data_IF_808513252191
#
_entry.id   IF_808513252191
#
_cell.length_a   1.000
_cell.length_b   1.000
_cell.length_c   1.000
_cell.angle_alpha   90.00
_cell.angle_beta   90.00
_cell.angle_gamma   90.00
#
_symmetry.space_group_name_H-M   'P 1'
#
loop_
_entity.id
_entity.type
_entity.pdbx_description
1 polymer ?
#
# COMPACT_ATOMS: atom_id res chain seq x y z
N UNK A 1 -10.23 6.76 51.39
CA UNK A 1 -11.02 6.91 52.33
C UNK A 1 -10.06 7.99 53.69
N UNK A 2 -8.78 8.98 52.72
CA UNK A 2 -7.38 9.29 53.04
C UNK A 2 -7.66 10.77 53.38
N UNK A 3 -8.17 11.63 52.70
CA UNK A 3 -7.94 12.95 51.67
C UNK A 3 -9.19 13.72 52.48
N UNK A 4 -10.43 13.31 52.88
CA UNK A 4 -11.31 14.44 53.86
C UNK A 4 -10.97 14.74 55.11
N UNK A 5 -9.99 13.69 55.37
CA UNK A 5 -9.97 14.10 57.21
C UNK A 5 -9.06 14.62 57.20
N UNK A 6 -8.46 15.36 56.58
CA UNK A 6 -6.76 16.36 56.84
C UNK A 6 -7.63 17.80 56.36
N UNK A 7 -9.08 18.01 55.60
CA UNK A 7 -9.13 19.32 55.09
C UNK A 7 -10.14 19.95 56.46
N UNK A 8 -10.47 18.95 57.85
CA UNK A 8 -11.20 19.54 58.59
C UNK A 8 -10.79 19.90 60.00
N UNK A 9 -8.96 20.16 60.03
CA UNK A 9 -8.13 20.64 61.00
C UNK A 9 -7.49 21.80 60.63
N UNK A 10 -7.85 22.23 59.47
CA UNK A 10 -7.06 23.97 59.31
C UNK A 10 -7.91 24.95 59.13
N UNK A 11 -9.44 25.10 58.86
CA UNK A 11 -10.51 25.87 58.69
C UNK A 11 -10.36 26.73 57.73
N UNK A 12 -9.27 26.53 56.85
CA UNK A 12 -9.27 27.74 56.07
C UNK A 12 -9.87 27.45 54.36
N UNK A 13 -11.02 27.83 53.67
CA UNK A 13 -11.02 27.35 52.32
C UNK A 13 -10.38 27.80 51.20
N UNK A 14 -9.36 28.18 51.67
CA UNK A 14 -8.52 28.66 50.42
C UNK A 14 -7.94 27.70 49.79
N UNK A 15 -7.21 26.62 50.82
CA UNK A 15 -6.77 25.21 50.67
C UNK A 15 -7.57 24.02 49.72
N UNK A 16 -8.95 24.73 50.04
CA UNK A 16 -9.72 23.30 48.77
C UNK A 16 -9.86 23.80 47.82
N UNK A 17 -9.82 25.17 47.65
CA UNK A 17 -9.97 26.12 46.31
C UNK A 17 -8.73 25.94 45.72
N UNK A 18 -7.79 25.69 46.18
CA UNK A 18 -6.05 26.03 45.79
C UNK A 18 -6.07 24.50 44.90
N UNK A 19 -6.78 22.94 45.95
CA UNK A 19 -6.57 21.61 45.55
C UNK A 19 -7.24 21.68 44.54
N UNK A 20 -8.58 22.41 44.12
CA UNK A 20 -9.80 22.31 43.14
C UNK A 20 -8.80 23.07 41.46
N UNK A 21 -8.18 24.40 41.86
CA UNK A 21 -7.19 24.45 40.60
C UNK A 21 -6.35 23.55 40.06
N UNK A 22 -5.32 22.64 41.05
CA UNK A 22 -4.33 22.11 40.90
C UNK A 22 -4.51 21.10 40.18
N UNK A 23 -5.61 20.41 40.40
CA UNK A 23 -6.50 19.57 39.76
C UNK A 23 -7.02 19.60 38.44
N UNK A 24 -7.71 20.91 38.43
CA UNK A 24 -7.91 21.67 36.91
C UNK A 24 -6.91 21.33 36.40
N UNK A 25 -5.46 22.21 36.52
CA UNK A 25 -4.22 22.01 35.62
C UNK A 25 -3.77 20.74 35.45
N UNK A 26 -4.06 20.10 35.88
CA UNK A 26 -3.92 18.28 35.48
C UNK A 26 -4.42 17.34 34.65
N UNK A 27 -5.78 17.82 34.87
CA UNK A 27 -6.50 17.37 33.74
C UNK A 27 -6.58 18.47 32.44
N UNK A 28 -6.22 19.56 32.65
CA UNK A 28 -6.29 20.04 31.41
C UNK A 28 -4.86 19.90 30.65
N UNK A 29 -3.75 19.79 31.60
CA UNK A 29 -2.77 19.11 30.93
C UNK A 29 -2.63 17.73 30.45
N UNK A 30 -3.17 16.69 30.63
CA UNK A 30 -3.89 15.71 30.56
C UNK A 30 -4.37 15.53 28.99
N UNK A 31 -5.31 16.40 29.05
CA UNK A 31 -5.77 16.77 27.69
C UNK A 31 -5.52 17.17 26.92
N UNK A 32 -4.39 18.31 26.93
CA UNK A 32 -3.75 18.60 25.41
C UNK A 32 -2.94 17.67 25.47
N UNK A 33 -1.98 16.90 26.63
CA UNK A 33 -0.80 16.40 25.95
C UNK A 33 -1.90 14.57 25.37
N UNK A 34 -2.83 14.41 25.32
CA UNK A 34 -3.81 13.34 25.19
C UNK A 34 -4.42 13.87 23.36
N UNK A 35 -4.68 15.13 23.45
CA UNK A 35 -4.49 16.00 22.04
C UNK A 35 -3.71 16.16 21.41
N UNK A 36 -2.51 16.44 21.58
CA UNK A 36 -1.18 16.18 20.90
C UNK A 36 -1.05 14.50 20.18
N UNK A 37 -1.00 13.99 21.29
CA UNK A 37 -0.69 12.54 21.16
C UNK A 37 -1.50 11.92 19.52
N UNK A 38 -2.62 11.70 20.03
CA UNK A 38 -4.00 11.20 19.06
C UNK A 38 -3.76 12.03 17.93
N UNK A 39 -3.63 13.78 17.92
CA UNK A 39 -3.18 14.69 16.74
C UNK A 39 -1.96 14.15 15.73
N UNK A 40 -1.27 13.45 16.41
CA UNK A 40 0.00 12.85 16.06
C UNK A 40 -0.33 11.33 15.10
N UNK A 41 -1.39 10.76 16.15
CA UNK A 41 -1.61 9.49 15.13
C UNK A 41 -2.38 9.45 14.45
N UNK A 42 -3.33 10.54 14.13
CA UNK A 42 -4.09 10.93 13.01
C UNK A 42 -3.55 11.15 11.85
N UNK A 43 -2.65 12.20 12.11
CA UNK A 43 -1.67 12.70 11.06
C UNK A 43 -0.64 11.84 11.03
N UNK A 44 -0.66 10.63 11.12
CA UNK A 44 0.56 9.54 10.65
C UNK A 44 2.34 10.06 9.87
N UNK A 45 2.81 9.89 10.26
CA UNK A 45 4.12 10.69 9.61
C UNK A 45 3.89 10.07 7.59
N UNK A 46 3.89 10.93 6.55
CA UNK A 46 3.43 11.14 5.88
C UNK A 46 4.03 9.89 4.69
N UNK A 47 3.97 9.11 4.52
CA UNK A 47 4.27 8.19 3.54
C UNK A 47 5.96 8.53 2.96
N UNK A 48 6.78 7.96 3.16
CA UNK A 48 8.40 8.73 2.89
C UNK A 48 8.17 8.72 1.50
N UNK A 49 7.91 9.70 0.89
CA UNK A 49 7.99 10.15 -0.71
C UNK A 49 9.68 9.89 -1.21
N UNK A 50 10.40 9.54 -0.55
CA UNK A 50 11.58 7.99 -1.03
C UNK A 50 10.69 6.97 -1.26
N UNK A 51 10.40 6.48 -0.39
CA UNK A 51 9.71 4.84 -1.13
C UNK A 51 8.57 4.69 -1.96
N UNK A 52 8.12 5.75 -2.25
CA UNK A 52 6.86 5.99 -3.17
C UNK A 52 7.71 6.02 -4.68
N UNK A 53 8.61 6.91 -4.40
CA UNK A 53 9.72 7.39 -5.71
C UNK A 53 10.27 6.14 -6.48
N UNK A 54 11.05 4.62 -5.18
CA UNK A 54 11.59 3.88 -5.32
C UNK A 54 10.67 2.91 -6.22
N UNK A 55 9.11 2.65 -5.42
CA UNK A 55 8.19 1.96 -6.40
C UNK A 55 7.82 2.24 -7.96
N UNK A 56 7.66 3.39 -7.58
CA UNK A 56 7.23 3.94 -8.99
C UNK A 56 8.75 4.07 -10.09
N UNK A 57 9.59 3.89 -9.65
CA UNK A 57 11.04 3.85 -10.50
C UNK A 57 11.16 2.42 -11.08
N UNK A 58 10.66 1.24 -9.59
CA UNK A 58 10.76 -0.26 -10.15
C UNK A 58 9.82 -0.60 -11.24
N UNK A 59 8.38 0.11 -10.91
CA UNK A 59 7.49 0.41 -12.81
C UNK A 59 7.27 0.72 -13.80
N UNK A 60 8.46 1.73 -13.09
CA UNK A 60 8.13 2.89 -14.90
C UNK A 60 9.99 2.22 -15.66
N UNK A 61 10.62 1.42 -14.75
CA UNK A 61 11.75 0.86 -15.33
C UNK A 61 11.48 -0.68 -15.81
N UNK A 62 10.38 -1.04 -15.91
CA UNK A 62 10.15 -2.61 -16.14
C UNK A 62 9.56 -2.81 -17.75
N UNK A 63 10.10 -3.42 -18.48
CA UNK A 63 10.14 -3.17 -19.84
C UNK A 63 8.62 -3.20 -20.21
N UNK A 64 7.91 -4.03 -19.85
CA UNK A 64 6.43 -4.85 -19.83
C UNK A 64 5.49 -3.76 -19.29
N UNK A 65 5.69 -2.82 -18.65
CA UNK A 65 4.69 -1.45 -17.95
C UNK A 65 5.20 -0.56 -19.64
N UNK A 66 3.64 -0.58 -19.70
CA UNK A 66 3.80 0.36 -20.85
C UNK A 66 3.58 2.04 -20.08
N UNK A 67 2.31 1.59 -18.80
CA UNK A 67 2.13 3.33 -18.40
C UNK A 67 1.79 2.64 -16.85
N UNK A 68 2.45 3.69 -15.44
CA UNK A 68 1.66 3.91 -14.68
C UNK A 68 0.57 4.96 -14.33
N UNK A 69 -0.72 5.20 -13.55
CA UNK A 69 -1.71 5.82 -13.41
C UNK A 69 -1.86 5.67 -12.56
N UNK A 70 -3.22 6.34 -11.87
CA UNK A 70 -3.79 6.47 -10.71
C UNK A 70 -3.10 6.27 -9.18
N UNK A 71 -1.82 6.34 -9.05
CA UNK A 71 -1.34 5.51 -7.94
C UNK A 71 -1.54 6.75 -7.09
N UNK A 72 -2.17 5.87 -5.89
CA UNK A 72 -2.89 5.97 -5.57
C UNK A 72 -2.35 5.50 -3.53
N UNK A 73 -1.51 6.41 -2.54
CA UNK A 73 -1.09 6.20 -1.28
C UNK A 73 -1.85 6.27 -0.25
N UNK A 74 -2.28 5.62 1.07
CA UNK A 74 -2.64 5.59 1.89
C UNK A 74 -2.15 5.10 3.26
N UNK A 75 -2.58 5.92 4.47
CA UNK A 75 -1.77 5.46 5.49
C UNK A 75 -2.64 4.76 6.39
N UNK A 76 -2.24 3.06 6.61
CA UNK A 76 -3.37 2.25 7.14
C UNK A 76 -2.86 2.18 8.79
N UNK A 77 -2.57 3.78 9.45
CA UNK A 77 -2.64 3.50 11.28
C UNK A 77 -1.28 4.76 11.11
N UNK A 78 -0.59 4.12 12.47
CA UNK A 78 0.87 4.50 12.76
C UNK A 78 2.00 3.92 11.74
N UNK A 79 1.87 3.04 11.17
CA UNK A 79 3.24 2.04 10.86
C UNK A 79 3.16 1.75 9.65
N UNK A 80 1.76 1.53 9.04
CA UNK A 80 1.38 0.95 7.77
C UNK A 80 0.90 1.98 6.68
N UNK A 81 1.33 1.16 5.00
CA UNK A 81 0.73 1.96 4.10
C UNK A 81 0.21 0.98 3.45
N UNK A 82 -0.72 1.96 2.74
CA UNK A 82 -1.57 1.11 1.59
C UNK A 82 -0.58 1.68 -0.04
N UNK A 83 -0.61 1.26 -0.64
CA UNK A 83 -0.65 1.36 -2.19
C UNK A 83 -1.54 0.75 -3.29
N UNK A 84 -1.65 1.48 -4.00
CA UNK A 84 -2.22 1.09 -5.38
C UNK A 84 -2.17 2.08 -6.10
N UNK A 85 -2.02 0.91 -7.50
CA UNK A 85 -1.81 2.28 -9.05
C UNK A 85 -2.16 1.06 -10.08
N UNK A 86 -2.97 2.07 -10.99
CA UNK A 86 -2.98 1.17 -12.16
C UNK A 86 -2.57 1.34 -13.03
N UNK A 87 -2.18 0.18 -14.15
CA UNK A 87 -0.86 -0.49 -14.74
C UNK A 87 -1.16 -0.97 -15.79
N UNK A 88 -0.61 -0.35 -17.31
CA UNK A 88 -1.53 -0.73 -18.16
C UNK A 88 0.23 -1.29 -19.21
N UNK A 89 -0.26 -2.49 -19.35
CA UNK A 89 0.66 -3.57 -19.85
C UNK A 89 1.07 -3.62 -21.60
N UNK A 90 1.87 -3.25 -21.99
CA UNK A 90 2.46 -3.92 -23.82
C UNK A 90 2.20 -5.32 -23.81
N UNK A 91 0.92 -5.65 -24.22
CA UNK A 91 0.44 -7.11 -24.31
C UNK A 91 1.69 -7.44 -25.52
N UNK A 92 1.96 -6.76 -26.60
CA UNK A 92 2.81 -7.27 -27.79
C UNK A 92 4.30 -7.08 -26.87
N UNK A 93 4.88 -7.18 -26.21
CA UNK A 93 5.92 -7.14 -25.55
C UNK A 93 5.80 -8.60 -25.10
N UNK A 94 4.84 -8.72 -23.91
CA UNK A 94 4.40 -10.39 -23.56
C UNK A 94 4.06 -11.36 -24.12
N UNK A 95 3.25 -10.94 -25.51
CA UNK A 95 3.69 -11.66 -26.71
C UNK A 95 4.49 -12.12 -27.10
N UNK A 96 5.17 -11.01 -27.38
CA UNK A 96 7.20 -11.00 -28.19
C UNK A 96 7.69 -12.41 -27.00
N UNK A 97 7.82 -12.00 -25.35
CA UNK A 97 8.08 -13.28 -24.46
C UNK A 97 7.84 -14.26 -24.76
N UNK A 98 6.29 -14.64 -24.40
CA UNK A 98 5.61 -15.93 -24.71
C UNK A 98 6.35 -16.33 -26.06
N UNK A 99 6.34 -15.70 -27.23
CA UNK A 99 6.85 -16.83 -28.55
C UNK A 99 8.14 -16.97 -27.96
N UNK A 100 8.97 -16.14 -27.67
CA UNK A 100 10.73 -16.27 -27.54
C UNK A 100 10.77 -17.65 -27.09
N UNK A 101 9.97 -18.13 -25.93
CA UNK A 101 10.05 -19.24 -25.12
C UNK A 101 9.31 -20.34 -26.16
N UNK A 102 8.92 -20.49 -27.47
CA UNK A 102 8.26 -21.49 -27.89
C UNK A 102 9.23 -21.65 -29.16
N UNK A 103 8.87 -23.16 -29.68
CA UNK A 103 9.32 -23.96 -30.93
C UNK A 103 8.10 -23.61 -31.69
N UNK A 104 8.63 -22.43 -32.79
CA UNK A 104 7.68 -21.94 -33.67
C UNK A 104 7.87 -22.97 -35.02
N UNK A 105 8.98 -23.49 -35.09
CA UNK A 105 8.86 -24.77 -35.98
C UNK A 105 8.18 -25.72 -36.16
N UNK A 106 8.44 -26.41 -34.66
CA UNK A 106 7.79 -27.41 -34.11
C UNK A 106 6.04 -26.88 -34.07
N UNK A 107 5.63 -26.23 -33.48
CA UNK A 107 4.61 -25.13 -33.73
C UNK A 107 4.11 -25.11 -35.09
N UNK A 108 4.28 -24.82 -35.84
CA UNK A 108 4.18 -24.41 -37.66
C UNK A 108 3.99 -26.15 -37.95
N UNK A 109 4.48 -27.33 -37.71
CA UNK A 109 4.76 -28.76 -38.31
C UNK A 109 3.19 -28.85 -37.80
N UNK A 110 2.54 -28.78 -36.60
CA UNK A 110 1.47 -29.05 -36.31
C UNK A 110 0.11 -28.63 -36.85
N UNK A 111 0.22 -27.31 -37.67
CA UNK A 111 -0.69 -26.74 -37.77
C UNK A 111 -1.46 -27.28 -39.24
N UNK A 112 -2.60 -28.06 -39.11
CA UNK A 112 -3.64 -28.71 -40.12
C UNK A 112 -4.52 -27.92 -40.57
N UNK A 113 -4.58 -26.99 -41.29
CA UNK A 113 -5.53 -26.36 -41.73
C UNK A 113 -5.91 -25.45 -40.95
N UNK A 114 -7.35 -24.51 -41.21
CA UNK A 114 -7.47 -23.41 -40.53
C UNK A 114 -8.55 -23.81 -38.92
N UNK A 115 -9.06 -24.49 -38.78
CA UNK A 115 -9.19 -24.92 -37.26
C UNK A 115 -7.56 -25.06 -36.17
N UNK A 116 -6.62 -25.94 -37.01
CA UNK A 116 -5.47 -26.20 -36.13
C UNK A 116 -4.78 -24.58 -35.43
N UNK A 117 -5.32 -23.41 -36.94
CA UNK A 117 -4.57 -21.94 -36.48
C UNK A 117 -5.62 -21.49 -35.41
N UNK A 118 -7.25 -21.80 -35.72
CA UNK A 118 -7.97 -21.13 -34.64
C UNK A 118 -7.43 -21.47 -33.32
N UNK A 119 -7.79 -22.77 -33.26
CA UNK A 119 -6.97 -23.10 -31.55
C UNK A 119 -5.85 -23.04 -30.88
N UNK A 120 -4.37 -22.51 -32.23
CA UNK A 120 -3.59 -22.37 -31.32
C UNK A 120 -3.74 -20.61 -31.42
N UNK A 121 -4.45 -20.13 -32.11
CA UNK A 121 -5.13 -18.26 -31.44
C UNK A 121 -5.24 -18.02 -30.26
N UNK A 122 -6.44 -19.17 -30.20
CA UNK A 122 -7.12 -19.02 -28.79
C UNK A 122 -6.36 -19.36 -27.90
N UNK A 123 -5.77 -20.17 -27.80
CA UNK A 123 -4.47 -21.18 -26.45
C UNK A 123 -3.88 -19.78 -26.44
N UNK A 124 -3.50 -19.51 -27.25
CA UNK A 124 -2.52 -18.21 -27.42
C UNK A 124 -2.53 -16.91 -26.51
N UNK A 125 -4.20 -16.36 -26.72
CA UNK A 125 -5.04 -15.39 -26.49
C UNK A 125 -5.13 -15.71 -24.69
N UNK A 126 -5.33 -16.94 -24.16
CA UNK A 126 -5.37 -17.30 -22.96
C UNK A 126 -4.01 -17.42 -22.25
N UNK A 127 -3.16 -17.67 -22.78
CA UNK A 127 -1.25 -17.58 -22.59
C UNK A 127 -1.31 -16.01 -22.00
N UNK A 128 -1.33 -15.26 -22.72
CA UNK A 128 -1.55 -13.73 -23.17
C UNK A 128 -1.97 -13.55 -21.73
N UNK A 129 -3.29 -13.20 -21.49
CA UNK A 129 -3.71 -13.31 -20.27
C UNK A 129 -3.51 -13.55 -19.27
N UNK A 130 -3.08 -14.91 -18.87
CA UNK A 130 -2.43 -15.44 -18.21
C UNK A 130 -0.85 -14.99 -17.26
N UNK A 131 -0.02 -14.45 -18.97
CA UNK A 131 1.07 -13.88 -18.30
C UNK A 131 0.87 -12.91 -18.02
N UNK A 132 -0.11 -11.71 -18.10
CA UNK A 132 -0.27 -10.09 -17.40
C UNK A 132 -1.01 -10.14 -16.38
N UNK A 133 -1.57 -11.70 -15.49
CA UNK A 133 -1.88 -12.08 -14.33
C UNK A 133 -0.53 -12.10 -13.44
N UNK A 134 0.90 -13.06 -14.13
CA UNK A 134 1.85 -13.55 -13.49
C UNK A 134 2.51 -12.35 -13.28
N UNK A 135 2.65 -11.77 -14.58
CA UNK A 135 3.39 -10.23 -14.49
C UNK A 135 3.04 -9.59 -13.00
N UNK A 136 1.98 -9.17 -12.99
CA UNK A 136 1.28 -8.72 -12.08
C UNK A 136 1.61 -8.95 -10.44
N UNK A 137 1.40 -10.77 -10.23
CA UNK A 137 1.86 -10.82 -9.29
C UNK A 137 3.06 -10.59 -8.70
N UNK A 138 4.24 -10.64 -9.54
CA UNK A 138 5.28 -10.57 -9.91
C UNK A 138 6.27 -8.63 -9.46
N UNK A 139 5.65 -8.18 -10.06
CA UNK A 139 5.25 -6.85 -9.89
C UNK A 139 5.01 -6.69 -8.46
N UNK A 140 3.79 -6.98 -8.05
CA UNK A 140 3.44 -6.57 -6.75
C UNK A 140 4.25 -7.29 -5.85
N UNK A 141 4.87 -8.65 -5.62
CA UNK A 141 6.18 -8.83 -4.90
C UNK A 141 7.30 -8.18 -4.91
N UNK A 142 8.04 -7.74 -5.92
CA UNK A 142 9.00 -7.00 -6.23
C UNK A 142 8.42 -5.99 -5.55
N UNK A 143 7.62 -5.04 -5.44
CA UNK A 143 7.49 -3.78 -4.76
C UNK A 143 6.97 -3.86 -3.47
N UNK A 144 6.64 -5.02 -2.95
CA UNK A 144 6.35 -5.18 -1.53
C UNK A 144 7.89 -5.20 -1.19
N UNK A 145 8.57 -6.70 -1.47
CA UNK A 145 10.35 -6.17 -1.27
C UNK A 145 11.16 -5.08 -1.06
N UNK A 146 10.30 -3.95 -2.21
CA UNK A 146 11.19 -2.85 -1.94
C UNK A 146 10.76 -1.89 -1.37
N UNK A 147 9.12 -1.96 -0.38
CA UNK A 147 9.48 -1.08 0.59
C UNK A 147 8.59 -1.90 1.53
N UNK A 148 9.26 -2.38 2.30
CA UNK A 148 8.71 -3.35 3.43
C UNK A 148 7.23 -2.58 4.54
N UNK A 149 7.26 -1.10 4.33
CA UNK A 149 6.14 -0.06 4.80
C UNK A 149 4.63 -0.59 4.17
N UNK A 150 4.95 -0.66 2.92
CA UNK A 150 3.59 -0.93 2.23
C UNK A 150 2.70 -2.40 1.93
N UNK A 151 2.62 -2.79 3.54
CA UNK A 151 1.54 -4.15 3.84
C UNK A 151 0.45 -3.97 2.89
N UNK A 152 0.33 -3.41 2.12
CA UNK A 152 -0.73 -3.85 1.11
C UNK A 152 -0.55 -3.17 -0.38
N UNK A 153 -0.18 -3.64 -1.03
CA UNK A 153 0.26 -3.26 -2.51
C UNK A 153 -0.71 -4.06 -3.40
N UNK A 154 -1.62 -3.42 -4.43
CA UNK A 154 -2.48 -3.73 -5.70
C UNK A 154 -2.19 -2.94 -6.77
N UNK A 155 -2.06 -3.83 -8.01
CA UNK A 155 -1.89 -3.29 -8.99
C UNK A 155 -3.37 -3.93 -9.63
N UNK A 156 -3.92 -3.14 -10.50
CA UNK A 156 -4.84 -2.87 -11.17
C UNK A 156 -4.53 -3.06 -13.05
N UNK A 157 -4.38 -3.88 -13.53
CA UNK A 157 -4.40 -3.80 -15.09
C UNK A 157 -5.53 -2.84 -15.35
N UNK A 158 -5.60 -1.80 -16.75
CA UNK A 158 -6.21 -1.15 -17.35
C UNK A 158 -6.92 -1.96 -18.24
#
# INVERSE_FOLDING_TARGET
>A
MTGLGLAELTGNPAWDGAASVAIGLLIGASAIFLINRNRHFLLGPAPSSESIARMLAVLEENPVVARVQDVKVSQLGADAVRFKAEVTFDGRELARRLLAGRDLDATWSTLNGPQALERLLVEFGGQVTDAIGDEVDRLEAELTQTAPEARHVDLEPD
#
